data_IF_720716682946
#
_entry.id   IF_720716682946
#
_cell.length_a   1.000
_cell.length_b   1.000
_cell.length_c   1.000
_cell.angle_alpha   90.00
_cell.angle_beta   90.00
_cell.angle_gamma   90.00
#
_symmetry.space_group_name_H-M   'P 1'
#
loop_
_entity.id
_entity.type
_entity.pdbx_description
1 polymer ?
#
# COMPACT_ATOMS: atom_id res chain seq x y z
N UNK A 1 -6.43 4.05 2.42
CA UNK A 1 -5.27 4.37 3.72
C UNK A 1 -5.53 5.66 4.68
N UNK A 2 -5.30 7.01 4.26
CA UNK A 2 -5.57 8.63 5.47
C UNK A 2 -7.14 8.23 5.67
N UNK A 3 -8.09 7.75 5.11
CA UNK A 3 -9.40 7.73 5.49
C UNK A 3 -9.93 6.80 6.64
N UNK A 4 -9.33 5.73 5.79
CA UNK A 4 -9.55 4.66 7.19
C UNK A 4 -8.82 4.87 8.19
N UNK A 5 -7.26 5.65 8.66
CA UNK A 5 -7.08 6.14 9.84
C UNK A 5 -8.15 6.59 10.35
N UNK A 6 -8.73 7.95 9.73
CA UNK A 6 -9.35 8.88 9.86
C UNK A 6 -10.82 8.01 10.70
N UNK A 7 -10.86 7.80 10.11
CA UNK A 7 -12.50 6.57 10.48
C UNK A 7 -12.17 5.48 11.66
N UNK A 8 -11.03 5.02 11.84
CA UNK A 8 -10.56 4.36 12.93
C UNK A 8 -9.87 5.30 14.08
N UNK A 9 -10.36 7.04 14.54
CA UNK A 9 -10.05 7.84 15.08
C UNK A 9 -8.43 8.15 15.04
N UNK A 10 -7.54 7.83 14.19
CA UNK A 10 -6.14 7.75 14.49
C UNK A 10 -5.48 9.12 13.60
N UNK A 11 -4.68 10.20 14.40
CA UNK A 11 -4.20 11.04 13.95
C UNK A 11 -3.39 10.80 12.85
N UNK A 12 -3.38 10.66 11.65
CA UNK A 12 -2.91 10.69 10.52
C UNK A 12 -2.54 12.14 9.70
N UNK A 13 -1.27 11.99 9.43
CA UNK A 13 -0.90 12.80 8.54
C UNK A 13 -0.81 12.39 7.00
N UNK A 14 -1.56 13.16 6.04
CA UNK A 14 -1.10 12.41 4.74
C UNK A 14 -0.72 13.04 3.70
N UNK A 15 0.35 13.00 2.59
CA UNK A 15 0.83 13.85 1.98
C UNK A 15 2.20 12.72 1.26
N UNK A 16 3.01 13.90 1.01
CA UNK A 16 4.54 13.43 0.46
C UNK A 16 4.78 13.87 -1.24
N UNK A 17 4.37 13.30 -2.25
CA UNK A 17 4.80 13.56 -3.08
C UNK A 17 3.08 14.56 -4.08
N UNK A 18 2.14 13.99 -3.34
CA UNK A 18 0.76 14.35 -3.28
C UNK A 18 0.59 14.97 -2.33
N UNK A 19 -0.09 16.14 -2.26
CA UNK A 19 -0.75 16.85 -1.15
C UNK A 19 0.18 17.82 -0.75
N UNK A 20 0.31 17.34 1.21
CA UNK A 20 1.47 18.16 1.53
C UNK A 20 2.73 18.06 1.36
N UNK A 21 3.28 18.64 1.32
CA UNK A 21 4.93 17.79 1.30
C UNK A 21 5.37 17.28 2.82
N UNK A 22 6.11 16.35 2.95
CA UNK A 22 6.08 15.37 4.26
C UNK A 22 6.44 16.04 5.21
N UNK A 23 7.83 17.00 5.33
CA UNK A 23 8.23 18.07 6.06
C UNK A 23 6.82 18.67 6.71
N UNK A 24 6.16 19.19 5.82
CA UNK A 24 4.75 20.07 6.51
C UNK A 24 3.98 19.24 7.35
N UNK A 25 4.06 17.70 6.81
CA UNK A 25 3.43 17.29 8.18
C UNK A 25 3.47 16.56 9.83
N UNK A 26 5.33 16.85 9.70
CA UNK A 26 5.89 16.87 10.93
C UNK A 26 4.78 17.59 12.37
N UNK A 27 4.64 16.46 12.83
CA UNK A 27 3.73 16.96 14.20
C UNK A 27 3.85 16.04 15.08
N UNK A 28 4.21 16.22 16.23
CA UNK A 28 4.48 15.64 18.01
C UNK A 28 3.07 14.35 18.25
N UNK A 29 1.73 15.15 17.64
CA UNK A 29 0.71 14.66 17.99
C UNK A 29 0.26 13.57 17.15
N UNK A 30 1.13 13.22 15.68
CA UNK A 30 0.67 11.75 15.01
C UNK A 30 0.90 10.39 14.88
N UNK A 31 -0.09 9.95 15.28
CA UNK A 31 -0.19 8.67 15.49
C UNK A 31 0.58 7.82 13.90
N UNK A 32 0.37 8.22 13.01
CA UNK A 32 0.47 7.63 11.67
C UNK A 32 1.18 8.72 10.77
N UNK A 33 1.47 8.23 9.72
CA UNK A 33 1.93 9.28 8.66
C UNK A 33 1.15 8.25 7.13
N UNK A 34 0.84 8.50 6.16
CA UNK A 34 0.96 7.75 5.17
C UNK A 34 1.44 8.83 3.57
N UNK A 35 2.36 8.33 3.63
CA UNK A 35 2.82 9.06 2.09
C UNK A 35 2.98 8.05 0.94
N UNK A 36 2.79 9.04 0.31
CA UNK A 36 3.04 8.90 -1.28
C UNK A 36 4.12 9.15 -1.80
N UNK A 37 5.36 8.41 -2.39
CA UNK A 37 6.82 8.59 -2.26
C UNK A 37 7.01 8.84 -4.22
N UNK A 38 7.17 8.98 -4.71
CA UNK A 38 7.59 9.04 -6.05
C UNK A 38 9.31 8.47 -5.95
N UNK A 39 9.48 7.46 -7.40
CA UNK A 39 10.69 7.09 -7.66
C UNK A 39 12.45 8.02 -7.13
N UNK A 40 12.08 8.90 -7.65
CA UNK A 40 12.91 10.12 -7.59
C UNK A 40 13.54 10.38 -5.40
N UNK A 41 11.80 10.64 -5.54
CA UNK A 41 12.35 10.73 -3.64
C UNK A 41 12.96 9.12 -3.44
N UNK A 42 13.00 8.23 -3.49
CA UNK A 42 13.27 6.96 -2.95
C UNK A 42 14.59 6.80 -3.47
N UNK A 43 15.30 7.31 -4.73
CA UNK A 43 16.62 6.68 -5.14
C UNK A 43 17.28 8.00 -3.29
N UNK A 44 16.38 9.00 -2.95
CA UNK A 44 17.58 9.95 -2.03
C UNK A 44 17.00 9.72 -0.84
N UNK A 45 16.15 8.37 -0.96
CA UNK A 45 15.74 8.32 1.11
C UNK A 45 16.83 6.68 0.97
N UNK A 46 17.51 6.44 2.52
CA UNK A 46 18.23 5.79 2.38
C UNK A 46 17.57 4.78 4.15
N UNK A 47 16.97 6.45 5.19
CA UNK A 47 16.59 5.81 6.34
C UNK A 47 15.09 5.31 6.77
N UNK A 48 14.28 4.96 5.44
CA UNK A 48 12.58 5.15 5.64
C UNK A 48 12.69 3.84 5.56
N UNK A 49 12.09 3.75 7.30
CA UNK A 49 12.11 2.40 7.99
C UNK A 49 10.47 2.09 8.03
N UNK A 50 9.28 1.89 7.10
CA UNK A 50 7.86 1.87 7.14
C UNK A 50 7.42 0.50 7.64
N UNK A 51 6.54 0.95 8.19
CA UNK A 51 5.26 -0.23 8.54
C UNK A 51 5.26 -1.39 7.96
N UNK A 52 4.07 -0.63 6.65
CA UNK A 52 4.01 -1.44 4.91
C UNK A 52 4.35 -0.16 4.18
N UNK A 53 4.93 -0.74 3.49
CA UNK A 53 5.42 -0.44 1.83
C UNK A 53 4.92 -1.14 0.66
N UNK A 54 4.26 -0.30 -0.15
CA UNK A 54 3.76 -0.79 -1.55
C UNK A 54 4.10 -0.55 -2.70
N UNK A 55 4.61 -1.04 -3.65
CA UNK A 55 4.39 -0.93 -5.32
C UNK A 55 3.11 -1.22 -5.80
N UNK A 56 2.24 -0.56 -6.66
CA UNK A 56 1.09 -0.52 -7.20
C UNK A 56 1.68 -1.04 -8.16
N UNK A 57 1.86 -1.08 -9.33
CA UNK A 57 2.67 -1.40 -10.60
C UNK A 57 3.70 -0.60 -11.16
N UNK A 58 4.66 -1.46 -11.72
CA UNK A 58 5.44 -0.57 -12.45
C UNK A 58 5.42 -0.68 -14.01
N UNK A 59 5.09 0.54 -14.71
CA UNK A 59 4.46 0.36 -16.18
C UNK A 59 6.09 1.82 -16.93
N UNK A 60 6.25 1.95 -17.76
CA UNK A 60 7.25 2.89 -18.43
C UNK A 60 6.83 3.81 -18.26
N UNK A 61 7.75 4.74 -17.26
CA UNK A 61 7.50 6.26 -16.90
C UNK A 61 8.66 7.14 -16.82
N UNK A 62 8.82 8.26 -16.82
CA UNK A 62 10.13 9.23 -17.11
C UNK A 62 11.54 8.14 -17.62
N UNK A 63 10.98 7.96 -18.67
CA UNK A 63 12.32 6.71 -19.30
C UNK A 63 13.50 7.76 -20.17
N UNK A 64 13.53 9.69 -19.92
CA UNK A 64 14.01 10.17 -20.19
C UNK A 64 15.02 10.57 -19.08
N UNK A 65 14.64 10.37 -17.99
CA UNK A 65 15.51 9.69 -16.19
C UNK A 65 16.24 8.85 -16.37
N UNK A 66 15.69 7.47 -16.97
CA UNK A 66 16.47 6.42 -16.76
C UNK A 66 17.31 5.93 -17.83
N UNK A 67 18.00 6.09 -18.12
CA UNK A 67 18.77 5.76 -19.42
C UNK A 67 19.40 4.28 -19.58
N UNK A 68 18.94 3.49 -18.53
CA UNK A 68 19.14 1.82 -18.29
C UNK A 68 18.08 1.32 -18.45
N UNK A 69 16.56 2.17 -18.67
CA UNK A 69 15.85 1.63 -18.60
C UNK A 69 14.61 1.25 -17.86
N UNK A 70 13.53 0.81 -18.03
CA UNK A 70 12.70 -0.17 -16.84
C UNK A 70 13.07 -0.07 -15.87
N UNK A 71 14.17 -0.93 -15.64
CA UNK A 71 15.24 -1.81 -14.07
C UNK A 71 15.92 -0.57 -13.96
N UNK A 72 15.90 0.59 -14.16
CA UNK A 72 16.43 1.07 -13.26
C UNK A 72 15.99 1.79 -12.58
N UNK A 73 14.52 1.87 -13.28
CA UNK A 73 13.13 3.04 -12.67
C UNK A 73 12.62 1.66 -11.45
N UNK A 74 12.42 0.76 -11.99
CA UNK A 74 12.19 -0.49 -11.18
C UNK A 74 13.12 -0.59 -10.22
N UNK A 75 14.61 -0.50 -10.28
CA UNK A 75 15.41 -0.62 -8.68
C UNK A 75 15.11 0.79 -8.14
N UNK A 76 15.05 2.04 -8.72
CA UNK A 76 14.48 2.57 -7.89
C UNK A 76 13.26 2.55 -6.84
N UNK A 77 12.25 2.49 -7.16
CA UNK A 77 10.76 2.09 -6.66
C UNK A 77 11.57 0.99 -5.40
N UNK A 78 11.98 -0.19 -5.93
CA UNK A 78 12.13 -1.83 -4.85
C UNK A 78 12.88 -0.86 -3.29
N UNK A 79 13.81 0.33 -3.38
CA UNK A 79 14.21 1.03 -2.31
C UNK A 79 13.19 1.05 -1.17
N UNK A 80 11.85 1.23 -1.42
CA UNK A 80 10.66 1.28 -0.53
C UNK A 80 10.64 0.05 0.39
N UNK A 81 11.08 -1.05 -0.04
CA UNK A 81 10.67 -2.36 0.82
C UNK A 81 12.36 -2.45 1.78
N UNK A 82 13.62 -1.73 1.49
CA UNK A 82 14.81 -2.40 2.06
C UNK A 82 14.30 -2.57 3.47
N UNK A 83 13.62 -1.42 4.21
CA UNK A 83 13.96 -1.26 5.84
C UNK A 83 11.85 -1.71 6.08
N UNK A 84 11.18 -1.93 5.37
CA UNK A 84 9.95 -2.29 5.39
C UNK A 84 9.54 -3.46 6.28
N UNK A 85 8.62 -3.28 7.32
CA UNK A 85 8.54 -4.15 8.59
C UNK A 85 7.63 -5.20 7.20
N UNK A 86 7.00 -4.59 6.88
CA UNK A 86 5.75 -5.68 5.66
C UNK A 86 5.57 -5.19 4.22
N UNK A 87 5.80 -5.55 3.35
CA UNK A 87 5.76 -5.79 1.97
C UNK A 87 4.48 -5.97 1.31
N UNK A 88 3.93 -5.13 0.66
CA UNK A 88 2.51 -5.52 -0.17
C UNK A 88 2.95 -5.07 -2.05
N UNK A 89 2.83 -6.42 -1.99
CA UNK A 89 3.40 -6.64 -3.90
C UNK A 89 1.97 -6.90 -4.63
N UNK A 90 2.37 -6.43 -5.86
CA UNK A 90 0.98 -6.83 -6.71
C UNK A 90 1.48 -8.61 -7.23
N UNK A 91 0.54 -9.43 -7.33
CA UNK A 91 0.44 -10.55 -8.02
C UNK A 91 0.33 -10.58 -9.25
N UNK A 92 -0.10 -9.48 -9.78
CA UNK A 92 -0.57 -9.56 -11.45
C UNK A 92 0.68 -9.04 -11.76
N UNK A 93 1.44 -7.76 -10.95
CA UNK A 93 2.64 -7.78 -11.32
C UNK A 93 4.40 -7.79 -10.67
N UNK A 94 4.89 -8.56 -11.64
CA UNK A 94 6.00 -9.59 -11.19
C UNK A 94 7.49 -8.40 -10.97
N UNK A 95 7.19 -7.23 -11.56
CA UNK A 95 8.02 -5.99 -11.86
C UNK A 95 8.22 -5.43 -9.88
N UNK A 96 6.91 -5.48 -9.23
CA UNK A 96 6.25 -4.83 -7.96
C UNK A 96 7.22 -5.68 -6.64
N UNK A 97 7.52 -7.57 -7.17
CA UNK A 97 8.52 -7.95 -6.48
C UNK A 97 9.59 -7.97 -6.01
N UNK A 98 9.98 -8.18 -4.65
CA UNK A 98 11.83 -7.79 -4.54
C UNK A 98 12.32 -8.36 -5.27
N UNK A 99 13.62 -8.00 -5.63
CA UNK A 99 14.58 -9.04 -6.31
C UNK A 99 14.12 -10.32 -6.23
N UNK A 100 14.92 -10.55 -4.58
CA UNK A 100 15.26 -12.27 -4.15
C UNK A 100 13.85 -12.88 -4.17
N UNK A 101 12.95 -11.98 -4.20
CA UNK A 101 11.68 -13.13 -4.56
C UNK A 101 10.69 -12.61 -3.29
N UNK A 102 8.76 -12.83 -3.27
CA UNK A 102 8.00 -12.79 -1.77
C UNK A 102 9.19 -13.40 -0.37
N UNK A 103 9.59 -12.27 0.24
CA UNK A 103 9.98 -13.17 1.96
C UNK A 103 8.84 -13.37 2.02
N UNK A 104 8.64 -13.68 3.96
CA UNK A 104 7.56 -13.51 4.63
C UNK A 104 7.23 -12.48 5.26
N UNK A 105 7.57 -11.84 5.26
CA UNK A 105 6.85 -10.25 5.50
C UNK A 105 6.31 -9.87 4.17
N UNK A 106 6.34 -10.22 3.01
CA UNK A 106 5.26 -10.21 1.92
C UNK A 106 3.94 -10.07 1.81
N UNK A 107 2.97 -9.65 1.83
CA UNK A 107 1.75 -9.42 1.65
C UNK A 107 1.19 -9.45 0.01
N UNK A 108 0.64 -10.64 -0.64
CA UNK A 108 0.07 -10.63 -1.93
C UNK A 108 -1.35 -9.48 -2.03
N UNK A 109 -1.70 -8.60 -3.02
CA UNK A 109 -3.21 -8.32 -3.92
C UNK A 109 -2.90 -9.01 -4.99
N UNK A 110 -4.32 -9.25 -5.57
CA UNK A 110 -4.26 -8.95 -6.88
C UNK A 110 -5.64 -9.69 -7.50
N UNK A 111 -5.95 -9.39 -8.44
CA UNK A 111 -7.01 -9.79 -9.53
C UNK A 111 -7.80 -11.27 -8.74
N UNK A 112 -6.82 -12.57 -9.40
CA UNK A 112 -7.32 -13.60 -9.10
C UNK A 112 -6.41 -14.46 -8.32
N UNK A 113 -4.94 -14.10 -7.69
CA UNK A 113 -4.14 -14.78 -7.05
C UNK A 113 -4.07 -13.33 -6.28
N UNK A 114 -3.37 -14.47 -5.31
CA UNK A 114 -2.92 -13.84 -3.82
C UNK A 114 -3.53 -13.56 -2.82
N UNK A 115 -2.97 -13.12 -1.61
CA UNK A 115 -3.50 -13.07 0.23
C UNK A 115 -4.68 -12.86 0.25
N UNK A 116 -4.46 -11.20 -0.45
CA UNK A 116 -5.59 -10.08 -0.69
C UNK A 116 -6.41 -10.25 -2.52
N UNK A 117 -7.52 -10.95 -2.71
CA UNK A 117 -7.88 -11.24 -4.13
C UNK A 117 -9.19 -11.03 -4.34
N UNK A 118 -10.23 -10.66 -5.82
CA UNK A 118 -11.23 -10.23 -5.84
C UNK A 118 -11.26 -11.74 -6.35
N UNK A 119 -12.89 -11.80 -5.86
CA UNK A 119 -13.89 -13.59 -6.56
C UNK A 119 -15.02 -13.21 -7.03
N UNK A 120 -15.34 -13.29 -8.65
CA UNK A 120 -16.09 -13.19 -9.06
C UNK A 120 -17.21 -14.54 -9.00
N UNK A 121 -18.37 -14.61 -8.53
CA UNK A 121 -19.47 -15.40 -7.83
C UNK A 121 -20.78 -14.45 -8.68
N UNK A 122 -21.84 -15.39 -9.42
CA UNK A 122 -22.78 -14.98 -9.64
C UNK A 122 -22.91 -13.68 -10.19
N UNK A 123 -22.36 -12.80 -10.96
CA UNK A 123 -22.28 -11.34 -11.40
C UNK A 123 -22.00 -10.36 -9.79
N UNK A 124 -21.59 -11.16 -9.06
CA UNK A 124 -20.86 -10.34 -7.76
C UNK A 124 -19.40 -10.41 -7.83
N UNK A 125 -18.40 -9.35 -7.18
CA UNK A 125 -17.35 -9.33 -6.71
C UNK A 125 -17.43 -8.71 -5.28
N UNK A 126 -16.57 -9.94 -5.26
CA UNK A 126 -15.97 -9.71 -3.46
C UNK A 126 -14.81 -9.42 -2.92
N UNK A 127 -14.10 -8.90 -2.53
CA UNK A 127 -12.85 -9.07 -1.85
C UNK A 127 -12.69 -9.76 -0.76
N UNK A 128 -11.73 -10.88 -0.84
CA UNK A 128 -11.21 -12.06 -0.15
C UNK A 128 -9.83 -11.80 0.42
N UNK A 129 -9.84 -11.67 1.75
CA UNK A 129 -8.73 -12.30 2.36
C UNK A 129 -8.46 -12.94 3.09
N UNK A 130 -7.49 -14.02 2.19
CA UNK A 130 -6.55 -15.67 2.63
C UNK A 130 -7.88 -16.33 2.63
N UNK A 131 -8.74 -16.17 1.65
CA UNK A 131 -10.56 -17.10 1.31
C UNK A 131 -11.31 -16.55 2.17
N UNK A 132 -11.41 -15.51 3.44
CA UNK A 132 -12.69 -14.79 3.33
C UNK A 132 -13.43 -13.95 2.79
N UNK A 133 -14.24 -13.74 3.04
CA UNK A 133 -14.87 -12.47 2.19
C UNK A 133 -15.01 -11.76 3.07
N UNK A 134 -14.49 -10.15 2.70
CA UNK A 134 -14.74 -9.72 3.32
C UNK A 134 -15.49 -8.25 3.18
N UNK A 135 -15.68 -7.77 2.17
CA UNK A 135 -16.56 -7.00 1.43
C UNK A 135 -16.82 -6.78 -0.13
N UNK A 136 -18.21 -6.85 0.11
CA UNK A 136 -18.72 -6.97 -1.75
C UNK A 136 -18.67 -5.45 -2.12
N UNK A 137 -17.70 -5.57 -3.92
CA UNK A 137 -17.57 -4.54 -4.14
C UNK A 137 -18.66 -3.06 -4.58
N UNK A 138 -20.06 -3.92 -4.69
CA UNK A 138 -21.16 -2.91 -4.94
C UNK A 138 -21.39 -2.06 -3.54
N UNK A 139 -21.23 -2.44 -2.18
CA UNK A 139 -20.92 -1.51 -1.56
C UNK A 139 -19.61 -0.57 -1.93
N UNK A 140 -19.05 -0.85 -2.61
CA UNK A 140 -17.94 0.72 -2.76
C UNK A 140 -18.14 1.64 -3.73
N UNK A 141 -17.93 2.78 -3.37
CA UNK A 141 -18.44 4.23 -4.19
C UNK A 141 -17.83 4.18 -5.37
N UNK A 142 -17.02 3.67 -5.56
CA UNK A 142 -16.14 3.64 -6.38
C UNK A 142 -16.05 2.28 -7.74
N UNK A 143 -16.46 2.22 -9.30
CA UNK A 143 -16.98 1.46 -10.04
C UNK A 143 -15.29 1.57 -10.86
N UNK A 144 -14.99 0.40 -11.44
CA UNK A 144 -14.26 0.15 -12.65
C UNK A 144 -13.01 -1.08 -11.81
N UNK A 145 -12.45 -1.93 -12.47
CA UNK A 145 -11.71 -2.91 -12.11
C UNK A 145 -10.17 -2.56 -11.47
N UNK A 146 -9.73 -1.10 -11.94
CA UNK A 146 -8.32 -0.57 -11.74
C UNK A 146 -8.77 0.15 -10.33
N UNK A 147 -10.27 0.77 -10.07
CA UNK A 147 -10.64 1.43 -8.45
C UNK A 147 -10.65 0.35 -7.56
N UNK A 148 -10.93 -1.05 -8.02
CA UNK A 148 -10.70 -2.19 -7.17
C UNK A 148 -9.37 -2.45 -6.39
N UNK A 149 -8.18 -1.96 -7.22
CA UNK A 149 -7.26 -2.45 -6.46
C UNK A 149 -6.58 -1.04 -5.67
N UNK A 150 -7.25 0.11 -6.22
CA UNK A 150 -7.29 1.47 -5.22
C UNK A 150 -7.97 1.96 -4.56
N UNK A 151 -9.29 1.02 -4.42
CA UNK A 151 -10.43 1.31 -3.30
C UNK A 151 -10.30 1.10 -2.20
N UNK A 152 -8.91 1.26 -1.82
CA UNK A 152 -9.08 1.40 -0.42
C UNK A 152 -9.54 2.82 0.55
N UNK A 153 -10.67 3.65 -0.29
CA UNK A 153 -11.30 4.13 0.08
C UNK A 153 -12.41 4.38 0.80
N UNK A 154 -12.64 4.33 2.07
CA UNK A 154 -13.74 4.32 2.61
C UNK A 154 -14.34 2.96 3.92
N UNK A 155 -13.77 2.69 4.76
CA UNK A 155 -14.41 2.20 5.98
C UNK A 155 -13.67 0.96 6.52
N UNK A 156 -14.41 0.70 7.75
CA UNK A 156 -13.72 0.13 9.17
C UNK A 156 -13.20 -1.15 9.10
N UNK A 157 -12.20 -1.99 9.25
CA UNK A 157 -12.30 -2.64 10.15
C UNK A 157 -12.05 -3.17 11.09
N UNK A 158 -12.83 -3.85 12.13
CA UNK A 158 -12.76 -4.45 13.48
C UNK A 158 -11.41 -5.24 14.03
N UNK A 159 -10.49 -3.75 14.35
CA UNK A 159 -9.13 -4.45 15.60
C UNK A 159 -9.27 -5.43 16.62
N UNK A 160 -8.91 -6.31 16.62
CA UNK A 160 -9.35 -7.29 18.24
C UNK A 160 -8.54 -5.99 18.89
N UNK A 161 -8.91 -6.30 20.50
CA UNK A 161 -8.77 -5.76 21.65
C UNK A 161 -6.77 -5.87 21.74
N UNK A 162 -5.78 -4.96 21.48
CA UNK A 162 -4.93 -5.15 21.93
C UNK A 162 -4.57 -4.56 23.25
N UNK A 163 -4.59 -5.41 24.59
CA UNK A 163 -4.56 -5.73 25.81
C UNK A 163 -3.88 -4.04 26.40
N UNK A 164 -5.00 -3.70 27.17
CA UNK A 164 -4.08 -2.56 28.40
C UNK A 164 -3.11 -3.19 29.37
N UNK A 165 -2.10 -3.20 29.34
CA UNK A 165 -0.96 -3.52 30.21
C UNK A 165 -1.89 -2.79 31.95
N UNK A 166 -1.60 -2.87 32.56
CA UNK A 166 -1.91 -2.50 33.96
C UNK A 166 -0.66 -1.50 34.42
N UNK A 167 -1.37 -0.73 34.53
CA UNK A 167 -0.51 0.90 35.25
C UNK A 167 0.19 0.57 36.39
N UNK A 168 1.46 1.08 36.73
CA UNK A 168 1.77 0.89 38.06
C UNK A 168 2.44 2.11 37.85
#
# INVERSE_FOLDING_TARGET
MGEMAKAAGVNVGVGGNIGLPALMLLDTDRELYVLELSSFQLETTSSLQAVAATILNVTEDHMDRYPLGLQQYRAAKLRIYENAKTCVVNADDALTMPVRGADERCISFGVDVGDYHLNRQQGETWLRVKGEKVLNVKEMPLTGQHNYSNARRRWRWPMPRVCRGPAA
#
